data_IF_343908655155
#
_entry.id   IF_343908655155
#
_cell.length_a   1.000
_cell.length_b   1.000
_cell.length_c   1.000
_cell.angle_alpha   90.00
_cell.angle_beta   90.00
_cell.angle_gamma   90.00
#
_symmetry.space_group_name_H-M   'P 1'
#
loop_
_entity.id
_entity.type
_entity.pdbx_description
1 polymer ?
#
# COMPACT_ATOMS: atom_id res chain seq x y z
N UNK A 1 17.83 6.91 -4.13
CA UNK A 1 16.85 7.47 -4.64
C UNK A 1 16.11 6.33 -5.89
N UNK A 2 15.06 6.05 -5.71
CA UNK A 2 14.05 5.25 -6.60
C UNK A 2 13.41 6.46 -7.51
N UNK A 3 13.76 6.69 -9.08
CA UNK A 3 12.84 7.26 -9.42
C UNK A 3 11.35 7.57 -9.52
N UNK A 4 10.77 8.88 -9.30
CA UNK A 4 9.27 9.08 -9.41
C UNK A 4 8.92 8.62 -10.45
N UNK A 5 7.50 7.65 -10.35
CA UNK A 5 7.03 7.12 -11.31
C UNK A 5 5.59 8.46 -11.52
N UNK A 6 4.60 8.01 -12.63
CA UNK A 6 3.51 9.01 -12.75
C UNK A 6 2.68 8.08 -11.18
N UNK A 7 1.93 9.49 -10.99
CA UNK A 7 1.03 8.88 -10.10
C UNK A 7 0.43 7.49 -10.20
N UNK A 8 0.07 6.90 -9.36
CA UNK A 8 -0.90 5.72 -9.24
C UNK A 8 -1.84 6.11 -9.86
N UNK A 9 -2.56 5.30 -10.84
CA UNK A 9 -4.16 5.46 -11.32
C UNK A 9 -5.42 5.45 -10.20
N UNK A 10 -4.66 5.20 -9.42
CA UNK A 10 -5.79 5.02 -7.59
C UNK A 10 -5.32 6.34 -7.05
N UNK A 11 -4.38 7.17 -7.21
CA UNK A 11 -4.14 8.22 -6.42
C UNK A 11 -5.07 9.08 -6.51
N UNK A 12 -5.49 9.26 -5.02
CA UNK A 12 -6.41 10.70 -4.99
C UNK A 12 -8.05 9.74 -4.88
N UNK A 13 -8.19 8.29 -4.99
CA UNK A 13 -9.50 7.86 -4.93
C UNK A 13 -9.27 6.79 -3.96
N UNK A 14 -10.36 6.65 -3.67
CA UNK A 14 -11.04 5.48 -2.49
C UNK A 14 -11.33 4.30 -3.37
N UNK A 15 -10.71 2.88 -2.36
CA UNK A 15 -10.81 1.48 -3.20
C UNK A 15 -11.39 0.69 -2.16
N UNK A 16 -11.48 -0.56 -2.29
CA UNK A 16 -12.02 -1.66 -0.96
C UNK A 16 -10.35 -2.62 -1.40
N UNK A 17 -10.18 -3.08 -0.04
CA UNK A 17 -9.03 -3.59 -0.09
C UNK A 17 -9.64 -5.16 -0.18
N UNK A 18 -9.07 -5.85 -1.03
CA UNK A 18 -9.88 -7.57 -0.92
C UNK A 18 -10.01 -7.93 0.90
N UNK A 19 -11.23 -8.82 0.63
CA UNK A 19 -11.58 -9.28 1.59
C UNK A 19 -10.57 -9.92 2.28
N UNK A 20 -9.44 -10.78 1.31
CA UNK A 20 -8.97 -11.63 1.83
C UNK A 20 -7.56 -11.08 2.78
N UNK A 21 -7.56 -9.13 2.43
CA UNK A 21 -6.22 -8.81 3.13
C UNK A 21 -6.37 -8.85 4.80
N UNK A 22 -5.90 -9.90 5.41
CA UNK A 22 -5.52 -9.93 6.93
C UNK A 22 -6.69 -8.93 7.77
N UNK A 23 -5.90 -8.22 8.57
CA UNK A 23 -7.15 -6.80 9.30
C UNK A 23 -7.50 -5.89 8.81
N UNK A 24 -7.42 -5.73 7.31
CA UNK A 24 -7.17 -4.32 6.35
C UNK A 24 -8.52 -5.00 5.61
N UNK A 25 -9.18 -5.94 5.51
CA UNK A 25 -9.39 -6.46 4.33
C UNK A 25 -11.39 -6.23 4.24
N UNK A 26 -11.69 -5.60 3.72
CA UNK A 26 -12.94 -4.90 3.21
C UNK A 26 -13.47 -3.52 3.41
N UNK A 27 -11.98 -3.17 3.66
CA UNK A 27 -11.84 -1.45 4.89
C UNK A 27 -12.00 -0.66 3.14
N UNK A 28 -12.37 0.56 3.15
CA UNK A 28 -12.51 1.70 2.23
C UNK A 28 -10.80 2.04 2.67
N UNK A 29 -10.06 2.32 1.40
CA UNK A 29 -8.74 2.77 1.31
C UNK A 29 -8.55 3.99 0.44
N UNK A 30 -8.17 5.31 1.19
CA UNK A 30 -7.82 6.13 0.52
C UNK A 30 -6.89 6.09 0.01
N UNK A 31 -6.41 5.97 -1.38
CA UNK A 31 -5.14 6.24 -1.99
C UNK A 31 -4.48 7.63 -2.24
N UNK A 32 -3.28 8.09 -1.47
CA UNK A 32 -2.70 8.78 -1.80
C UNK A 32 -1.38 8.80 -2.70
N UNK A 33 -0.65 8.06 -2.81
CA UNK A 33 0.26 7.60 -4.50
C UNK A 33 1.12 6.64 -4.04
N UNK A 34 1.92 5.99 -4.98
CA UNK A 34 2.63 5.21 -4.53
C UNK A 34 3.35 5.45 -3.78
N UNK A 35 4.18 4.90 -2.70
CA UNK A 35 5.06 4.64 -1.53
C UNK A 35 6.21 5.24 -1.84
N UNK A 36 7.04 4.93 -3.21
CA UNK A 36 8.36 5.18 -3.61
C UNK A 36 8.05 6.74 -4.24
N UNK A 37 6.80 7.47 -4.47
CA UNK A 37 6.47 8.99 -5.00
C UNK A 37 6.80 9.75 -3.73
N UNK A 38 5.58 8.94 -2.33
CA UNK A 38 5.99 9.84 -1.28
C UNK A 38 7.33 9.74 -0.45
N UNK A 39 8.08 8.91 -0.81
CA UNK A 39 9.13 8.42 0.28
C UNK A 39 10.41 8.69 -0.80
N UNK A 40 10.65 8.32 -1.69
CA UNK A 40 11.71 8.76 -2.82
C UNK A 40 12.35 6.85 -2.70
N UNK A 41 12.23 6.14 -2.52
CA UNK A 41 12.96 4.67 -1.92
C UNK A 41 11.93 3.55 -1.33
N UNK A 42 12.65 2.71 -1.19
CA UNK A 42 11.76 1.32 -0.99
C UNK A 42 11.31 0.74 0.51
N UNK A 43 10.03 0.44 0.24
CA UNK A 43 9.21 -0.23 1.66
C UNK A 43 10.16 -0.98 2.38
N UNK A 44 11.59 -1.74 1.68
CA UNK A 44 12.22 -2.44 2.25
C UNK A 44 13.35 -1.82 3.30
N UNK A 45 13.52 -0.57 2.80
CA UNK A 45 14.08 0.32 2.93
C UNK A 45 13.96 0.94 4.13
N UNK A 46 12.49 1.35 4.62
CA UNK A 46 12.26 2.10 5.32
C UNK A 46 11.88 1.82 7.21
N UNK A 47 13.01 1.34 7.42
CA UNK A 47 13.60 1.68 8.63
C UNK A 47 12.81 2.19 9.88
N UNK A 48 11.96 1.66 10.80
CA UNK A 48 10.92 2.47 11.89
C UNK A 48 10.17 2.95 11.27
N UNK A 49 9.34 2.86 10.00
CA UNK A 49 8.32 3.56 9.84
C UNK A 49 7.31 2.13 9.80
N UNK A 50 6.15 2.52 10.58
CA UNK A 50 5.30 1.35 11.74
C UNK A 50 4.42 0.87 10.35
N UNK A 51 4.07 1.54 9.14
CA UNK A 51 3.58 0.96 7.84
C UNK A 51 4.29 0.06 7.67
N UNK A 52 5.33 0.30 7.33
CA UNK A 52 6.40 -0.72 6.58
C UNK A 52 6.42 -1.71 7.05
N UNK A 53 6.40 -1.81 8.15
CA UNK A 53 6.90 -2.59 9.13
C UNK A 53 5.22 -3.40 9.31
N UNK A 54 4.36 -3.01 9.40
CA UNK A 54 2.67 -3.73 8.95
C UNK A 54 3.12 -4.61 7.96
N UNK A 55 3.15 -3.83 6.62
CA UNK A 55 3.03 -4.28 5.59
C UNK A 55 4.23 -5.34 5.28
N UNK A 56 5.84 -5.66 5.93
CA UNK A 56 6.64 -6.52 5.49
C UNK A 56 6.17 -7.62 6.52
N UNK A 57 5.39 -7.06 7.50
CA UNK A 57 4.94 -8.53 8.32
C UNK A 57 3.76 -9.32 7.20
N UNK A 58 2.74 -8.76 6.42
CA UNK A 58 2.28 -9.04 5.80
C UNK A 58 2.67 -10.22 4.50
N UNK A 59 3.65 -9.34 4.06
CA UNK A 59 4.48 -9.60 3.09
C UNK A 59 5.15 -11.07 2.92
N UNK A 60 5.86 -11.26 4.55
CA UNK A 60 6.28 -12.50 5.04
C UNK A 60 5.49 -13.70 5.29
N UNK A 61 4.00 -13.51 5.27
CA UNK A 61 2.89 -14.64 5.77
C UNK A 61 2.25 -14.59 4.23
N UNK A 62 1.95 -14.07 3.57
CA UNK A 62 1.30 -13.80 1.62
C UNK A 62 2.16 -14.21 0.66
N UNK A 63 1.45 -14.36 0.06
CA UNK A 63 2.79 -14.33 -1.38
C UNK A 63 2.44 -13.31 -2.37
N UNK A 64 3.10 -12.04 -1.59
CA UNK A 64 3.08 -11.04 -2.46
C UNK A 64 4.32 -10.86 -3.23
N UNK A 65 4.15 -10.18 -4.20
CA UNK A 65 5.69 -9.64 -4.95
C UNK A 65 6.56 -8.88 -4.18
N UNK A 66 8.01 -9.08 -4.08
CA UNK A 66 9.11 -7.88 -3.87
C UNK A 66 9.25 -6.76 -4.42
N UNK A 67 7.95 -6.34 -5.37
CA UNK A 67 8.39 -4.73 -5.94
C UNK A 67 7.69 -4.05 -5.39
N UNK A 68 7.49 -2.45 -6.26
CA UNK A 68 7.68 -1.25 -5.14
C UNK A 68 5.80 -0.94 -5.89
N UNK A 69 5.57 -1.84 -6.19
CA UNK A 69 3.79 -1.67 -6.60
C UNK A 69 3.18 -1.33 -5.47
N UNK A 70 3.64 -0.78 -4.21
CA UNK A 70 2.79 0.04 -3.35
C UNK A 70 2.48 1.02 -3.27
N UNK A 71 0.71 1.20 -2.64
CA UNK A 71 0.45 1.90 -2.60
C UNK A 71 0.13 2.49 -1.01
N UNK A 72 0.27 4.02 -0.82
CA UNK A 72 0.48 4.45 0.83
C UNK A 72 -1.05 5.11 0.44
N UNK A 73 -2.00 4.78 1.52
CA UNK A 73 -3.10 5.76 1.42
C UNK A 73 -3.67 5.27 3.21
N UNK A 74 -4.77 5.90 3.57
CA UNK A 74 -5.61 5.53 4.72
C UNK A 74 -6.80 4.93 5.03
N UNK A 75 -6.71 3.93 6.13
CA UNK A 75 -8.07 3.54 6.55
C UNK A 75 -8.93 4.15 6.72
N UNK A 76 -9.79 3.92 6.83
CA UNK A 76 -11.80 4.78 7.60
C UNK A 76 -11.12 4.82 9.49
N UNK A 77 -10.05 4.50 9.89
CA UNK A 77 -9.93 5.00 10.82
C UNK A 77 -8.72 5.88 10.77
N UNK A 78 -8.31 6.51 9.99
CA UNK A 78 -7.33 7.38 9.09
C UNK A 78 -5.62 7.23 9.58
N UNK A 79 -5.92 5.68 9.92
CA UNK A 79 -4.30 5.15 9.82
C UNK A 79 -3.71 4.82 8.79
N UNK A 80 -2.25 5.56 8.76
CA UNK A 80 -1.44 5.24 7.08
C UNK A 80 -0.74 3.64 7.27
N UNK A 81 -1.55 3.21 5.86
CA UNK A 81 -0.87 1.60 5.51
C UNK A 81 -0.34 1.52 4.10
N UNK A 82 0.57 0.28 3.97
CA UNK A 82 0.93 0.02 2.58
C UNK A 82 0.12 -1.05 1.89
N UNK A 83 -0.13 -1.17 1.06
CA UNK A 83 -0.92 -1.87 0.04
C UNK A 83 -0.59 -1.98 -1.20
N UNK A 84 -0.44 -2.91 -1.69
CA UNK A 84 -0.22 -3.72 -2.69
C UNK A 84 -1.08 -3.68 -3.78
N UNK A 85 -1.22 -3.30 -4.99
CA UNK A 85 -1.66 -2.90 -5.98
C UNK A 85 -2.48 -4.64 -6.43
N UNK A 86 -2.11 -5.73 -6.46
CA UNK A 86 -2.89 -7.17 -6.02
C UNK A 86 -3.79 -6.77 -4.95
N UNK A 87 -3.20 -6.20 -4.00
CA UNK A 87 -4.42 -6.08 -2.46
C UNK A 87 -5.85 -5.63 -2.33
N UNK A 88 -5.86 -4.35 -3.61
CA UNK A 88 -6.90 -3.71 -4.10
C UNK A 88 -8.25 -4.24 -4.76
N UNK A 89 -9.43 -3.99 -4.71
CA UNK A 89 -10.34 -4.40 -5.30
C UNK A 89 -10.73 -3.55 -6.69
N UNK A 90 -10.54 -4.11 -8.09
CA UNK A 90 -10.30 -3.17 -9.19
C UNK A 90 -11.93 -3.21 -9.33
N UNK A 91 -12.61 -2.58 -9.60
CA UNK A 91 -14.23 -2.07 -10.04
C UNK A 91 -13.86 -2.60 -11.35
N UNK A 92 -15.08 -3.72 -11.58
CA UNK A 92 -15.38 -4.21 -12.50
C UNK A 92 -15.85 -3.16 -13.51
#
# INVERSE_FOLDING_TARGET
>A
MIAQRQPSEHAGKTVTIRADVAHLGGQEYRVEDWWTNITGGSWMDATGNPAALQYAARWACADLPTDNDVLYGKTSDGLGHLVHVSEIEVPS
#
